data_IF_834367775648
#
_entry.id   IF_834367775648
#
_cell.length_a   1.000
_cell.length_b   1.000
_cell.length_c   1.000
_cell.angle_alpha   90.00
_cell.angle_beta   90.00
_cell.angle_gamma   90.00
#
_symmetry.space_group_name_H-M   'P 1'
#
loop_
_entity.id
_entity.type
_entity.pdbx_description
1 polymer ?
#
# COMPACT_ATOMS: atom_id res chain seq x y z
N UNK A 1 -23.91 4.23 10.51
CA UNK A 1 -22.89 3.80 9.71
C UNK A 1 -23.36 4.72 8.67
N UNK A 2 -21.63 5.16 8.57
CA UNK A 2 -21.56 5.53 6.93
C UNK A 2 -21.45 4.56 5.91
N UNK A 3 -22.24 4.49 4.48
CA UNK A 3 -22.13 3.59 3.76
C UNK A 3 -21.17 3.45 3.14
N UNK A 4 -20.58 1.84 2.57
CA UNK A 4 -19.48 1.45 1.88
C UNK A 4 -19.92 2.19 0.67
N UNK A 5 -19.10 2.76 -0.16
CA UNK A 5 -18.64 3.21 -1.18
C UNK A 5 -17.76 2.47 -2.33
N UNK A 6 -18.18 2.49 -3.66
CA UNK A 6 -17.20 1.62 -4.50
C UNK A 6 -16.94 3.12 -5.91
N UNK A 7 -15.64 3.46 -5.76
CA UNK A 7 -15.27 4.53 -6.34
C UNK A 7 -14.45 3.77 -7.83
N UNK A 8 -14.44 4.44 -9.05
CA UNK A 8 -13.01 3.94 -9.75
C UNK A 8 -12.23 5.04 -10.26
N UNK A 9 -10.81 4.72 -10.26
CA UNK A 9 -10.18 5.83 -10.81
C UNK A 9 -9.08 5.29 -11.66
N UNK A 10 -8.98 5.56 -12.84
CA UNK A 10 -8.24 4.99 -13.93
C UNK A 10 -8.87 3.72 -14.05
N UNK A 11 -10.23 3.17 -13.78
CA UNK A 11 -10.38 1.79 -14.23
C UNK A 11 -10.10 0.86 -12.80
N UNK A 12 -9.37 1.45 -11.50
CA UNK A 12 -8.98 1.08 -10.50
C UNK A 12 -10.40 0.74 -9.47
N UNK A 13 -10.95 -0.17 -9.45
CA UNK A 13 -12.12 -0.57 -8.31
C UNK A 13 -11.15 -0.59 -6.64
N UNK A 14 -12.03 0.68 -5.87
CA UNK A 14 -11.13 0.90 -4.74
C UNK A 14 -12.83 1.06 -4.04
N UNK A 15 -12.88 0.76 -2.83
CA UNK A 15 -13.61 0.34 -1.78
C UNK A 15 -13.63 0.96 -0.42
N UNK A 16 -14.65 2.26 -0.56
CA UNK A 16 -13.81 2.79 1.13
C UNK A 16 -15.27 2.23 2.16
N UNK A 17 -14.23 2.07 3.35
CA UNK A 17 -15.24 1.27 4.53
C UNK A 17 -14.52 2.34 5.57
N UNK A 18 -15.43 2.33 7.11
CA UNK A 18 -14.72 2.37 8.29
C UNK A 18 -13.86 2.51 8.62
N UNK A 19 -12.43 3.22 8.83
CA UNK A 19 -10.98 2.72 8.73
C UNK A 19 -10.19 1.81 7.99
N UNK A 20 -10.73 1.50 6.75
CA UNK A 20 -10.28 0.80 5.95
C UNK A 20 -10.62 1.10 3.98
N UNK A 21 -9.49 0.94 3.48
CA UNK A 21 -10.12 0.72 1.72
C UNK A 21 -9.12 -0.79 1.66
N UNK A 22 -10.12 -1.22 0.36
CA UNK A 22 -9.44 -2.06 -0.35
C UNK A 22 -9.82 -1.41 -1.38
N UNK A 23 -8.73 -2.09 -2.51
CA UNK A 23 -7.94 -1.53 -3.88
C UNK A 23 -7.81 -3.47 -4.32
N UNK A 24 -8.91 -3.25 -5.50
CA UNK A 24 -8.66 -4.81 -5.92
C UNK A 24 -7.22 -4.58 -7.11
N UNK A 25 -6.67 -5.26 -6.61
CA UNK A 25 -4.92 -6.36 -7.33
C UNK A 25 -5.21 -6.41 -8.59
N UNK A 26 -5.63 -6.40 -9.48
CA UNK A 26 -5.95 -6.36 -10.54
C UNK A 26 -4.89 -5.84 -12.08
N UNK A 27 -5.44 -6.10 -13.41
CA UNK A 27 -4.51 -5.48 -14.44
C UNK A 27 -4.20 -4.34 -14.58
N UNK A 28 -6.03 -3.35 -14.21
CA UNK A 28 -5.64 -1.82 -14.13
C UNK A 28 -4.45 -1.28 -13.20
N UNK A 29 -4.96 -1.61 -11.75
CA UNK A 29 -4.09 -1.35 -10.91
C UNK A 29 -2.52 -1.67 -11.22
N UNK A 30 -2.13 -3.09 -12.16
CA UNK A 30 -0.55 -2.95 -12.86
C UNK A 30 -0.35 -1.95 -13.81
N UNK A 31 -1.31 -1.69 -14.84
CA UNK A 31 -0.98 -0.85 -16.11
C UNK A 31 -1.03 0.42 -15.43
N UNK A 32 -1.71 0.81 -14.33
CA UNK A 32 -1.45 2.62 -14.16
C UNK A 32 -0.51 2.65 -13.53
N UNK A 33 0.20 2.14 -12.49
CA UNK A 33 1.07 1.47 -11.67
C UNK A 33 2.58 1.70 -13.08
N UNK A 34 2.57 1.32 -14.26
CA UNK A 34 3.82 0.76 -15.27
C UNK A 34 3.52 1.97 -16.02
N UNK A 35 2.47 2.50 -16.22
CA UNK A 35 2.53 3.80 -16.88
C UNK A 35 3.31 5.28 -16.07
N UNK A 36 4.35 5.49 -17.56
CA UNK A 36 5.29 6.80 -17.17
C UNK A 36 4.58 8.02 -16.55
N UNK A 37 4.91 8.50 -14.85
CA UNK A 37 4.12 9.61 -14.25
C UNK A 37 2.79 9.00 -13.92
N UNK A 38 2.57 7.87 -13.55
CA UNK A 38 1.81 7.64 -12.77
C UNK A 38 2.76 6.63 -11.55
N UNK A 39 1.87 6.54 -9.86
CA UNK A 39 2.93 5.68 -9.17
C UNK A 39 1.57 5.58 -7.73
N UNK A 40 2.37 4.94 -7.11
CA UNK A 40 1.92 4.36 -5.91
C UNK A 40 1.27 5.64 -5.12
N UNK A 41 2.65 6.73 -5.07
CA UNK A 41 2.43 7.93 -4.11
C UNK A 41 1.41 8.74 -4.72
N UNK A 42 0.58 9.24 -5.82
CA UNK A 42 -0.37 9.67 -6.51
C UNK A 42 -1.54 8.88 -6.46
N UNK A 43 -1.81 7.66 -6.32
CA UNK A 43 -2.54 6.61 -5.96
C UNK A 43 -3.08 6.89 -4.50
N UNK A 44 -2.31 7.21 -3.70
CA UNK A 44 -2.33 7.07 -2.42
C UNK A 44 -2.86 8.40 -1.85
N UNK A 45 -2.31 9.98 -2.26
CA UNK A 45 -3.04 10.37 -2.49
C UNK A 45 -4.07 11.14 -2.59
N UNK A 46 -4.91 10.70 -3.77
CA UNK A 46 -6.50 10.19 -4.35
C UNK A 46 -6.70 9.61 -3.38
N UNK A 47 -6.14 8.01 -2.87
CA UNK A 47 -7.18 7.49 -1.62
C UNK A 47 -7.58 8.28 -0.74
N UNK A 48 -6.57 9.15 0.01
CA UNK A 48 -6.54 9.49 1.21
C UNK A 48 -7.49 10.58 1.29
N UNK A 49 -7.71 11.73 -0.11
CA UNK A 49 -8.47 13.22 -0.10
C UNK A 49 -9.92 12.05 -0.43
N UNK A 50 -10.18 10.74 -1.24
CA UNK A 50 -11.22 10.57 -1.47
C UNK A 50 -12.16 10.20 0.03
N UNK A 51 -10.86 8.91 0.77
CA UNK A 51 -11.54 8.56 1.84
C UNK A 51 -12.00 9.32 2.81
N UNK A 52 -11.35 10.78 2.89
CA UNK A 52 -12.09 11.99 3.54
C UNK A 52 -13.24 12.45 2.89
N UNK A 53 -13.31 12.63 1.83
CA UNK A 53 -14.76 12.67 1.33
C UNK A 53 -15.74 12.23 1.49
N UNK A 54 -15.79 10.60 1.36
CA UNK A 54 -16.94 9.65 1.83
C UNK A 54 -16.84 9.33 2.89
N UNK A 55 -16.26 9.73 4.28
CA UNK A 55 -15.94 8.99 5.62
C UNK A 55 -15.91 10.49 6.82
N UNK A 56 -15.79 11.49 5.60
CA UNK A 56 -15.70 12.96 6.74
C UNK A 56 -14.73 13.19 7.76
N UNK A 57 -14.10 11.91 7.66
CA UNK A 57 -12.98 11.41 8.90
C UNK A 57 -11.65 11.42 7.86
N UNK A 58 -10.36 11.71 8.30
CA UNK A 58 -9.17 11.15 7.81
C UNK A 58 -8.85 9.67 7.90
N UNK A 59 -8.51 8.93 7.04
CA UNK A 59 -7.86 7.62 7.55
C UNK A 59 -6.15 8.06 8.13
N UNK A 60 -6.52 7.18 9.09
CA UNK A 60 -5.18 7.37 9.59
C UNK A 60 -3.91 6.24 9.58
N UNK A 61 -3.59 6.70 8.37
CA UNK A 61 -2.52 5.91 7.61
C UNK A 61 -1.69 7.07 7.02
N UNK A 62 -0.35 7.21 7.14
CA UNK A 62 0.76 8.35 6.10
C UNK A 62 0.30 8.01 4.82
N UNK A 63 0.76 9.15 3.60
CA UNK A 63 1.13 8.04 2.28
C UNK A 63 1.71 7.41 2.13
N UNK A 64 3.23 7.47 2.49
CA UNK A 64 4.76 6.66 2.20
C UNK A 64 4.04 4.99 2.42
N UNK A 65 3.24 5.36 4.08
CA UNK A 65 2.67 3.47 4.68
C UNK A 65 1.87 2.93 3.32
N UNK A 66 1.13 3.94 2.99
CA UNK A 66 -0.53 3.54 2.01
C UNK A 66 0.65 3.23 0.89
N UNK A 67 1.44 3.79 0.17
CA UNK A 67 1.87 3.69 -1.27
C UNK A 67 2.94 2.27 -1.17
N UNK A 68 3.43 2.18 -0.12
CA UNK A 68 4.77 1.27 0.18
C UNK A 68 3.56 -0.11 0.23
N UNK A 69 2.59 -0.07 0.92
CA UNK A 69 2.12 -1.43 0.74
C UNK A 69 1.33 -1.52 -0.14
N UNK A 70 0.50 -0.89 -1.19
CA UNK A 70 -0.09 -0.72 -2.49
C UNK A 70 1.33 -1.50 -3.19
N UNK A 71 2.47 -1.07 -3.54
CA UNK A 71 3.59 -1.88 -3.91
C UNK A 71 3.57 -2.82 -3.77
N UNK A 72 3.64 -3.01 -2.53
CA UNK A 72 3.88 -4.42 -1.64
C UNK A 72 3.38 -5.59 -2.10
N UNK A 73 2.20 -5.42 -2.46
CA UNK A 73 0.78 -6.07 -2.79
C UNK A 73 0.90 -6.28 -4.03
N UNK A 74 1.23 -5.37 -5.01
CA UNK A 74 1.02 -5.34 -6.53
C UNK A 74 2.57 -5.90 -7.12
N UNK A 75 3.81 -5.67 -6.55
CA UNK A 75 4.58 -6.08 -6.98
C UNK A 75 5.93 -6.46 -6.19
N UNK A 76 5.70 -8.36 -5.58
CA UNK A 76 5.67 -8.76 -3.87
C UNK A 76 6.63 -9.24 -4.42
N UNK A 77 7.51 -9.25 -5.33
CA UNK A 77 9.40 -9.84 -6.16
C UNK A 77 10.21 -8.78 -6.37
N UNK A 78 9.81 -7.80 -6.25
CA UNK A 78 10.45 -6.58 -6.49
C UNK A 78 10.50 -5.84 -5.76
N UNK A 79 9.46 -5.75 -4.41
CA UNK A 79 9.32 -5.47 -3.31
C UNK A 79 10.26 -6.42 -2.41
N UNK A 80 10.51 -7.78 -2.34
CA UNK A 80 11.24 -7.97 -1.70
C UNK A 80 12.33 -8.19 -1.80
N UNK A 81 13.16 -7.84 -3.17
CA UNK A 81 14.11 -7.29 -3.58
C UNK A 81 14.71 -6.13 -2.90
N UNK A 82 14.03 -5.07 -3.04
CA UNK A 82 14.08 -3.80 -2.54
C UNK A 82 14.50 -3.61 -0.76
N UNK A 83 13.39 -4.49 -0.73
CA UNK A 83 13.75 -4.77 1.13
C UNK A 83 14.63 -5.10 1.93
N UNK A 84 15.04 -6.30 0.44
CA UNK A 84 16.92 -7.22 1.04
C UNK A 84 17.61 -5.94 1.25
N UNK A 85 17.85 -5.02 0.24
CA UNK A 85 18.76 -3.83 -0.02
C UNK A 85 18.31 -3.51 1.50
N UNK A 86 17.40 -2.69 1.56
CA UNK A 86 17.28 -2.07 2.87
C UNK A 86 17.45 -2.72 4.46
N UNK A 87 17.74 -4.71 4.16
CA UNK A 87 17.37 -5.09 5.71
C UNK A 87 18.61 -5.39 6.73
N UNK A 88 19.87 -4.86 6.18
CA UNK A 88 20.95 -4.76 7.23
C UNK A 88 20.70 -3.02 8.14
N UNK A 89 19.76 -2.46 7.41
CA UNK A 89 19.61 -1.22 8.27
C UNK A 89 18.18 -1.60 9.21
N UNK A 90 17.39 -2.59 9.13
CA UNK A 90 15.73 -2.75 9.75
C UNK A 90 16.30 -3.22 10.77
N UNK A 91 15.36 -2.56 11.69
CA UNK A 91 15.33 -3.45 13.14
C UNK A 91 15.45 -4.55 13.10
N UNK A 92 15.89 -5.44 13.97
CA UNK A 92 15.52 -7.26 13.58
C UNK A 92 14.01 -7.39 13.77
N UNK A 93 13.41 -7.24 14.91
CA UNK A 93 11.75 -7.48 14.90
C UNK A 93 10.86 -7.07 13.20
N UNK A 94 11.86 -6.16 12.90
CA UNK A 94 10.76 -5.47 11.65
C UNK A 94 11.20 -6.40 10.48
N UNK A 95 12.67 -6.90 10.05
CA UNK A 95 13.06 -8.25 9.35
C UNK A 95 12.20 -9.48 9.61
N UNK A 96 11.94 -9.57 10.65
CA UNK A 96 11.23 -11.15 11.09
C UNK A 96 9.63 -10.74 10.47
N UNK A 97 9.04 -9.90 10.92
CA UNK A 97 7.88 -9.37 10.09
C UNK A 97 7.81 -9.20 8.73
N UNK A 98 8.80 -8.60 8.28
CA UNK A 98 8.99 -8.50 6.50
C UNK A 98 8.81 -9.86 6.21
N UNK A 99 9.73 -11.05 6.75
CA UNK A 99 9.67 -12.14 6.11
C UNK A 99 8.17 -12.34 5.95
N UNK A 100 7.34 -12.49 7.24
CA UNK A 100 6.21 -12.92 7.43
C UNK A 100 4.95 -12.53 6.44
N UNK A 101 5.26 -11.43 6.36
CA UNK A 101 4.02 -10.60 5.36
C UNK A 101 4.48 -10.41 3.81
N UNK A 102 6.07 -11.03 3.57
CA UNK A 102 6.08 -11.28 2.09
C UNK A 102 5.21 -12.57 1.88
N UNK A 103 5.84 -13.90 2.67
CA UNK A 103 5.26 -14.65 2.66
C UNK A 103 3.77 -14.78 2.31
N UNK A 104 2.70 -14.32 3.25
CA UNK A 104 1.36 -13.84 3.11
C UNK A 104 1.01 -13.20 2.51
N UNK A 105 1.56 -12.33 1.78
CA UNK A 105 0.94 -11.51 0.18
C UNK A 105 1.26 -12.45 -0.29
N UNK A 106 2.40 -12.98 -0.52
CA UNK A 106 2.05 -13.97 -1.69
C UNK A 106 1.07 -14.36 -2.07
N UNK A 107 0.20 -15.55 -0.82
CA UNK A 107 -0.85 -16.12 -0.65
C UNK A 107 -1.94 -15.17 -1.16
N UNK A 108 -2.08 -13.98 -0.97
CA UNK A 108 -2.93 -13.17 -1.26
C UNK A 108 -2.83 -11.99 -1.79
N UNK A 109 -3.34 -11.60 -3.11
CA UNK A 109 -2.91 -10.80 -3.91
C UNK A 109 -4.17 -10.14 -4.79
N UNK A 110 -5.75 -10.65 -4.74
CA UNK A 110 -6.71 -10.39 -5.39
C UNK A 110 -6.71 -8.82 -4.52
N UNK A 111 -6.92 -8.69 -2.89
CA UNK A 111 -7.60 -7.66 -3.12
C UNK A 111 -6.31 -7.18 -2.00
N UNK A 112 -6.00 -5.51 -1.61
CA UNK A 112 -5.38 -5.03 -0.80
C UNK A 112 -6.06 -4.43 0.26
N UNK A 113 -5.99 -5.01 1.38
CA UNK A 113 -6.97 -4.22 2.64
C UNK A 113 -6.16 -3.21 3.52
N UNK A 114 -5.94 -1.91 2.88
CA UNK A 114 -5.42 -0.70 3.40
C UNK A 114 -6.21 -0.41 4.62
N UNK A 115 -5.79 -0.73 6.22
CA UNK A 115 -6.41 -0.76 7.25
C UNK A 115 -6.01 0.38 8.21
N UNK A 116 -6.59 0.89 8.82
CA UNK A 116 -5.77 1.66 10.33
C UNK A 116 -5.59 0.98 11.44
N UNK A 117 -4.64 0.93 12.34
CA UNK A 117 -3.93 -0.42 13.03
C UNK A 117 -4.89 -0.81 13.92
N UNK A 118 -6.10 -0.64 14.19
CA UNK A 118 -7.45 -1.18 14.65
C UNK A 118 -8.05 -2.26 13.94
N UNK A 119 -7.57 -2.57 12.66
CA UNK A 119 -8.03 -3.24 11.54
C UNK A 119 -7.62 -3.84 10.38
N UNK A 120 -6.26 -3.85 10.54
CA UNK A 120 -4.92 -4.04 9.75
C UNK A 120 -3.70 -4.12 10.74
N UNK A 121 -3.80 -5.84 10.76
CA UNK A 121 -2.72 -6.26 11.89
C UNK A 121 -0.77 -5.47 11.71
N UNK A 122 -0.80 -5.89 10.40
CA UNK A 122 0.51 -5.34 9.55
C UNK A 122 1.00 -3.61 10.02
N UNK A 123 -0.55 -3.17 9.76
CA UNK A 123 -0.08 -1.27 9.52
C UNK A 123 1.65 -0.88 10.38
N UNK A 124 1.69 -1.46 11.50
CA UNK A 124 3.23 -1.24 12.24
C UNK A 124 4.07 -1.37 11.06
N UNK A 125 4.48 -2.67 10.13
CA UNK A 125 5.18 -2.94 9.44
C UNK A 125 5.57 -2.10 8.76
N UNK A 126 4.19 -1.81 7.87
CA UNK A 126 4.17 -0.26 6.93
C UNK A 126 4.74 0.84 7.18
N UNK A 127 4.46 1.46 8.66
CA UNK A 127 4.47 2.26 9.03
C UNK A 127 5.99 2.73 9.66
N UNK A 128 6.55 1.32 9.52
CA UNK A 128 8.29 1.10 9.96
C UNK A 128 9.11 1.32 8.91
N UNK A 129 8.56 0.87 7.71
CA UNK A 129 9.24 0.79 6.18
C UNK A 129 9.01 2.13 5.65
N UNK A 130 7.90 3.37 6.24
CA UNK A 130 8.11 4.83 5.46
C UNK A 130 9.05 5.10 5.63
N UNK A 131 10.08 5.18 6.53
CA UNK A 131 11.66 6.16 7.11
C UNK A 131 12.42 5.45 5.92
N UNK A 132 12.35 4.44 5.35
CA UNK A 132 13.31 3.69 4.16
C UNK A 132 12.81 3.76 2.62
N UNK A 133 11.82 4.17 2.61
CA UNK A 133 10.81 5.03 1.33
C UNK A 133 11.78 5.44 0.36
N UNK A 134 12.84 5.89 0.55
CA UNK A 134 14.17 6.46 -0.75
C UNK A 134 14.42 5.07 -1.22
N UNK A 135 14.80 3.99 -0.20
CA UNK A 135 15.84 2.75 -0.74
C UNK A 135 14.61 2.22 -1.78
N UNK A 136 13.03 1.76 -1.18
CA UNK A 136 11.92 0.95 -1.49
C UNK A 136 11.75 1.96 -2.95
N UNK A 137 11.69 3.20 -2.87
CA UNK A 137 10.97 3.78 -4.22
C UNK A 137 12.79 4.36 -5.14
N UNK A 138 13.53 4.05 -4.64
CA UNK A 138 14.63 3.93 -5.91
C UNK A 138 15.15 2.84 -6.63
N UNK A 139 14.16 1.73 -5.98
CA UNK A 139 14.08 -0.07 -6.47
C UNK A 139 12.98 -0.29 -7.21
N UNK A 140 12.04 0.85 -7.06
CA UNK A 140 10.74 0.21 -7.78
C UNK A 140 10.30 1.17 -8.80
N UNK A 141 11.46 2.58 -8.97
CA UNK A 141 11.53 3.52 -9.84
C UNK A 141 10.13 4.35 -10.06
N UNK A 142 9.81 4.06 -11.41
CA UNK A 142 8.46 4.97 -11.39
C UNK A 142 7.24 4.45 -11.17
N UNK A 143 7.03 3.26 -10.39
CA UNK A 143 6.06 3.29 -10.08
C UNK A 143 5.84 3.75 -8.51
N UNK A 144 6.50 4.24 -7.76
CA UNK A 144 6.44 4.95 -6.78
C UNK A 144 5.95 6.14 -6.91
#
# INVERSE_FOLDING_TARGET
>A
MTPSEKHLFHEISIHYQPQLVQIVCDQSLKDYLREKGNGSLQLADYILKEYQNCQHTPLKISRDSLAIEILAHTYVDSFSQAVSVAEPLLPLSLRQALKQLILSIRSHTEIIDCGETEVDSNRWIWDKLAPYKSIIYGALGDRA
#
